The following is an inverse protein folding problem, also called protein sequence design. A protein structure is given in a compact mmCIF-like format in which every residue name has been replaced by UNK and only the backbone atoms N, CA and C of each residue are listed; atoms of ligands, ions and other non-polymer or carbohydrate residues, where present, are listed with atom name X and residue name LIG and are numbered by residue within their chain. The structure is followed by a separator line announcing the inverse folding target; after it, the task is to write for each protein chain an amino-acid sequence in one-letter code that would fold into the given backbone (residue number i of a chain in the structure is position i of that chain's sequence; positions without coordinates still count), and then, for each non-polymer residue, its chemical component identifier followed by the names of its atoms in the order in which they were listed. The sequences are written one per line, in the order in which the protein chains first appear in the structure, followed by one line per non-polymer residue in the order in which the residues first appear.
data_IF_082433018368
#
_entry.id   IF_082433018368
#
_cell.length_a   1.000
_cell.length_b   1.000
_cell.length_c   1.000
_cell.angle_alpha   90.00
_cell.angle_beta   90.00
_cell.angle_gamma   90.00
#
_symmetry.space_group_name_H-M   'P 1'
#
loop_
_entity.id
_entity.type
_entity.pdbx_description
1 polymer ?
#
# COMPACT_ATOMS: atom_id res chain seq x y z
N UNK A 1 0.17 20.18 11.46
CA UNK A 1 0.77 19.22 10.49
C UNK A 1 -0.60 19.32 8.83
N UNK A 2 0.18 19.53 7.77
CA UNK A 2 -0.56 20.15 6.48
C UNK A 2 -0.86 18.57 6.18
N UNK A 3 -2.17 18.33 6.06
CA UNK A 3 -2.66 16.67 5.33
C UNK A 3 -1.89 16.94 3.21
N UNK A 4 -0.99 16.89 3.45
CA UNK A 4 -0.23 17.03 1.98
C UNK A 4 -0.94 16.10 1.41
N UNK A 5 -2.28 16.53 0.43
CA UNK A 5 -2.82 15.37 -0.28
C UNK A 5 -2.26 14.64 -1.22
N UNK A 6 -0.83 15.50 -2.20
CA UNK A 6 -0.27 14.48 -2.99
C UNK A 6 0.64 13.86 -2.52
N UNK A 7 1.14 14.10 -1.33
CA UNK A 7 2.02 13.00 -0.78
C UNK A 7 1.48 11.70 -0.42
N UNK A 8 -0.07 11.74 0.00
CA UNK A 8 -0.52 10.64 0.15
C UNK A 8 -0.84 9.82 -1.13
N UNK A 9 -1.52 10.85 -2.18
CA UNK A 9 -1.34 10.12 -3.51
C UNK A 9 -0.46 9.33 -3.89
N UNK A 10 0.86 9.97 -3.90
CA UNK A 10 2.29 9.13 -4.07
C UNK A 10 2.42 8.18 -3.04
N UNK A 11 2.42 8.56 -1.76
CA UNK A 11 2.36 6.88 -1.72
C UNK A 11 0.85 5.75 -1.59
N UNK A 12 0.32 6.23 -1.89
CA UNK A 12 -0.89 5.21 -2.50
C UNK A 12 -0.27 4.36 -3.60
N UNK A 13 -0.07 5.59 -4.52
CA UNK A 13 0.38 4.86 -5.94
C UNK A 13 1.59 3.82 -5.94
N UNK A 14 2.53 4.49 -5.09
CA UNK A 14 3.92 3.35 -4.56
C UNK A 14 3.17 2.44 -4.13
N UNK A 15 2.30 2.11 -3.26
CA UNK A 15 1.55 0.94 -2.67
C UNK A 15 0.95 -0.24 -3.23
N UNK A 16 0.26 0.62 -4.29
CA UNK A 16 -0.31 -0.34 -5.60
C UNK A 16 0.50 -0.52 -6.51
N UNK A 17 1.10 -0.10 -6.90
CA UNK A 17 2.78 -0.78 -8.07
C UNK A 17 3.55 -1.76 -6.99
N UNK A 18 3.73 -1.78 -6.12
CA UNK A 18 4.79 -2.53 -5.15
C UNK A 18 3.55 -3.93 -5.32
N UNK A 19 2.42 -3.55 -4.44
CA UNK A 19 1.54 -4.82 -3.83
C UNK A 19 1.31 -5.16 -5.30
N UNK A 20 0.95 -5.07 -6.59
CA UNK A 20 0.89 -5.71 -8.24
C UNK A 20 1.91 -6.37 -8.29
N UNK A 21 3.48 -5.58 -8.02
CA UNK A 21 4.73 -6.24 -8.72
C UNK A 21 4.65 -7.84 -7.59
N UNK A 22 4.61 -7.53 -6.43
CA UNK A 22 4.55 -8.79 -5.72
C UNK A 22 3.58 -9.89 -5.67
N UNK A 23 2.37 -9.47 -6.05
CA UNK A 23 1.15 -10.20 -6.66
C UNK A 23 1.51 -11.09 -7.77
N UNK A 24 2.00 -10.78 -9.12
CA UNK A 24 2.38 -11.00 -9.95
C UNK A 24 3.52 -12.39 -9.57
N UNK A 25 4.43 -12.12 -8.40
CA UNK A 25 5.06 -13.08 -8.17
C UNK A 25 4.72 -13.94 -7.32
N UNK A 26 3.02 -14.01 -6.84
CA UNK A 26 2.41 -15.23 -6.36
C UNK A 26 1.78 -14.73 -5.03
N UNK A 27 2.19 -13.82 -4.57
CA UNK A 27 2.22 -13.35 -3.12
C UNK A 27 1.10 -12.99 -3.12
N UNK A 28 0.75 -13.43 -1.82
CA UNK A 28 -0.37 -13.26 -0.93
C UNK A 28 -1.29 -11.03 -0.31
N UNK A 29 -1.88 -11.08 -0.59
CA UNK A 29 -2.23 -9.47 0.04
C UNK A 29 -1.99 -9.35 1.34
N UNK A 30 -2.47 -10.40 1.98
CA UNK A 30 -1.53 -10.50 4.08
C UNK A 30 -0.30 -10.50 4.02
N UNK A 31 0.19 -11.33 3.09
CA UNK A 31 1.94 -11.78 3.29
C UNK A 31 2.34 -10.29 2.48
N UNK A 32 2.10 -9.44 1.61
CA UNK A 32 2.47 -8.23 0.95
C UNK A 32 2.40 -7.61 2.14
N UNK A 33 1.41 -7.19 2.81
CA UNK A 33 0.89 -5.83 3.86
C UNK A 33 1.96 -6.28 4.79
N UNK A 34 2.26 -7.42 5.81
CA UNK A 34 2.90 -7.69 6.64
C UNK A 34 4.33 -7.31 6.50
N UNK A 35 4.37 -8.14 5.14
CA UNK A 35 5.92 -7.91 5.21
C UNK A 35 6.74 -6.76 4.67
N UNK A 36 5.97 -6.43 3.57
CA UNK A 36 6.86 -5.16 3.02
C UNK A 36 5.71 -4.00 3.30
N UNK A 37 4.33 -3.63 3.60
CA UNK A 37 4.00 -2.62 3.67
C UNK A 37 3.80 -1.97 4.98
N UNK A 38 3.75 -2.97 5.90
CA UNK A 38 3.23 -2.33 7.85
C UNK A 38 4.49 -1.81 8.08
N UNK A 39 6.20 -2.56 7.84
CA UNK A 39 6.88 -1.89 8.24
C UNK A 39 7.57 -0.50 7.17
N UNK A 40 7.43 -0.39 6.07
CA UNK A 40 8.30 0.45 4.83
C UNK A 40 6.64 1.86 5.27
N UNK A 41 5.77 1.76 5.41
CA UNK A 41 4.98 2.86 5.58
C UNK A 41 4.19 3.13 6.64
N UNK A 42 3.92 2.44 7.67
CA UNK A 42 3.82 2.30 8.75
C UNK A 42 2.27 3.06 9.18
N UNK A 43 1.30 2.09 7.87
CA UNK A 43 0.42 2.28 7.54
C UNK A 43 -0.21 1.06 8.06
N UNK A 44 -2.11 1.50 8.37
CA UNK A 44 -2.77 0.39 9.20
C UNK A 44 -3.68 -0.84 8.13
N UNK A 45 -3.51 -1.44 8.33
CA UNK A 45 -4.66 -2.95 7.23
C UNK A 45 -5.33 -1.85 6.74
N UNK A 46 -6.50 -1.32 7.15
CA UNK A 46 -7.66 -0.73 6.85
C UNK A 46 -7.44 0.84 5.89
N UNK A 47 -6.34 1.09 6.00
CA UNK A 47 -5.11 2.36 4.99
C UNK A 47 -5.27 1.60 3.95
N UNK A 48 -4.03 0.34 3.80
CA UNK A 48 -4.08 -0.54 2.74
C UNK A 48 -5.30 -0.69 2.05
N UNK A 49 -5.92 -1.63 2.54
CA UNK A 49 -7.43 -2.11 1.85
C UNK A 49 -8.14 -0.71 0.88
N UNK A 50 -8.07 0.40 1.78
CA UNK A 50 -8.80 1.78 1.08
C UNK A 50 -8.23 1.95 0.30
N UNK A 51 -6.45 2.06 -0.20
CA UNK A 51 -5.71 1.86 -1.37
C UNK A 51 -5.82 0.83 -2.57
N UNK A 52 -6.10 0.03 -2.39
CA UNK A 52 -6.51 -0.89 -3.28
C UNK A 52 -7.69 -0.76 -4.04
N UNK A 53 -9.15 -0.23 -3.01
CA UNK A 53 -9.90 -0.46 -3.76
C UNK A 53 -9.94 0.88 -4.52
N UNK A 54 -9.19 2.22 -4.50
CA UNK A 54 -9.49 2.82 -5.58
C UNK A 54 -9.01 2.68 -6.87
N UNK A 55 -10.39 1.77 -7.55
CA UNK A 55 -9.93 1.37 -9.10
C UNK A 55 -10.93 2.11 -9.60
#
# INVERSE_FOLDING_TARGET
MAYNRENYLKRAREVQKLTEKLRMQGLFYKEIYRDHIEHQYKISMRTYKNWLKAK
#
